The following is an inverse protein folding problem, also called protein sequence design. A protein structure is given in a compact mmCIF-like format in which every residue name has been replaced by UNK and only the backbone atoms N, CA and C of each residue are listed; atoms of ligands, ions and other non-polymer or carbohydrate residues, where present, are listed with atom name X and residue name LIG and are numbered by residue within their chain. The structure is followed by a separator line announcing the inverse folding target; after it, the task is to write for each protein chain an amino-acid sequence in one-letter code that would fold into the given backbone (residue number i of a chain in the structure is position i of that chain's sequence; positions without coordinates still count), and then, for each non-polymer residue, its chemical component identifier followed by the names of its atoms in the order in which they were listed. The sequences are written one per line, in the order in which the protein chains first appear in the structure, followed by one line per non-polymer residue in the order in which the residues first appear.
data_IF_487580085359
#
_entry.id   IF_487580085359
#
_cell.length_a   1.000
_cell.length_b   1.000
_cell.length_c   1.000
_cell.angle_alpha   90.00
_cell.angle_beta   90.00
_cell.angle_gamma   90.00
#
_symmetry.space_group_name_H-M   'P 1'
#
loop_
_entity.id
_entity.type
_entity.pdbx_description
1 polymer ?
#
# COMPACT_ATOMS: atom_id res chain seq x y z
N UNK A 1 -4.43 -2.63 -31.25
CA UNK A 1 -5.71 -2.96 -29.98
C UNK A 1 -6.56 -3.88 -30.18
N UNK A 2 -6.39 -5.06 -29.27
CA UNK A 2 -6.93 -6.49 -29.52
C UNK A 2 -8.47 -5.91 -29.62
N UNK A 3 -9.46 -6.10 -30.25
CA UNK A 3 -10.66 -6.08 -30.01
C UNK A 3 -11.19 -6.58 -28.98
N UNK A 4 -11.83 -5.99 -28.48
CA UNK A 4 -12.85 -6.03 -27.18
C UNK A 4 -13.71 -7.35 -26.82
N UNK A 5 -13.29 -8.13 -25.42
CA UNK A 5 -13.90 -9.51 -25.80
C UNK A 5 -15.05 -8.81 -25.09
N UNK A 6 -16.23 -8.97 -25.80
CA UNK A 6 -17.50 -8.51 -25.47
C UNK A 6 -18.60 -9.70 -25.05
N UNK A 7 -17.79 -10.54 -24.82
CA UNK A 7 -19.03 -11.63 -24.02
C UNK A 7 -18.99 -11.68 -22.35
N UNK A 8 -19.60 -10.60 -21.19
CA UNK A 8 -19.75 -10.93 -19.77
C UNK A 8 -18.81 -12.15 -19.42
N UNK A 9 -17.74 -12.04 -18.46
CA UNK A 9 -17.66 -13.44 -17.71
C UNK A 9 -18.33 -13.81 -16.76
N UNK A 10 -18.96 -14.99 -16.13
CA UNK A 10 -19.40 -15.66 -15.41
C UNK A 10 -18.83 -14.98 -14.23
N UNK A 11 -19.73 -15.57 -12.97
CA UNK A 11 -19.21 -15.65 -11.96
C UNK A 11 -18.44 -16.27 -10.92
N UNK A 12 -17.59 -15.55 -10.20
CA UNK A 12 -16.39 -16.07 -9.45
C UNK A 12 -16.83 -16.74 -8.03
N UNK A 13 -16.46 -18.18 -7.90
CA UNK A 13 -16.88 -18.91 -6.82
C UNK A 13 -16.18 -18.73 -6.05
N UNK A 14 -16.97 -17.41 -5.18
CA UNK A 14 -16.63 -17.15 -4.00
C UNK A 14 -16.40 -17.96 -2.52
N UNK A 15 -17.25 -19.37 -2.77
CA UNK A 15 -17.37 -20.14 -1.58
C UNK A 15 -15.88 -21.27 -1.87
N UNK A 16 -15.40 -20.96 -2.40
CA UNK A 16 -14.01 -21.46 -2.70
C UNK A 16 -12.42 -20.76 -2.99
N UNK A 17 -12.96 -19.14 -2.97
CA UNK A 17 -11.73 -18.44 -3.12
C UNK A 17 -11.04 -17.97 -2.13
N UNK A 18 -9.93 -18.51 -1.77
CA UNK A 18 -9.33 -18.13 -0.81
C UNK A 18 -9.10 -16.41 -0.09
N UNK A 19 -9.16 -15.69 -0.59
CA UNK A 19 -8.95 -14.11 -0.76
C UNK A 19 -10.75 -13.61 -0.85
N UNK A 20 -11.84 -14.51 -0.62
CA UNK A 20 -13.11 -14.17 -0.19
C UNK A 20 -13.73 -14.77 0.33
N UNK A 21 -13.04 -14.90 0.94
CA UNK A 21 -13.73 -16.00 2.30
C UNK A 21 -12.86 -15.97 3.61
N UNK A 22 -13.26 -15.93 4.90
CA UNK A 22 -12.54 -15.92 6.17
C UNK A 22 -12.26 -14.30 6.54
N UNK A 23 -11.27 -13.40 6.62
CA UNK A 23 -10.65 -12.80 7.15
C UNK A 23 -10.70 -11.52 5.88
N UNK A 24 -10.65 -12.24 4.65
CA UNK A 24 -11.00 -11.92 3.36
C UNK A 24 -12.49 -11.25 2.83
N UNK A 25 -13.64 -11.77 3.81
CA UNK A 25 -14.61 -12.22 3.00
C UNK A 25 -14.94 -10.54 2.61
N UNK A 26 -15.86 -10.65 1.64
CA UNK A 26 -16.04 -8.86 1.38
C UNK A 26 -17.34 -8.21 2.79
N UNK A 27 -16.88 -7.20 2.92
CA UNK A 27 -17.87 -6.19 3.64
C UNK A 27 -18.86 -5.52 3.10
N UNK A 28 -20.29 -5.22 3.07
CA UNK A 28 -20.91 -4.69 2.63
C UNK A 28 -21.64 -3.47 3.38
N UNK A 29 -21.36 -3.10 4.51
CA UNK A 29 -22.21 -2.76 5.58
C UNK A 29 -21.30 -1.40 6.17
N UNK A 30 -21.59 -0.33 5.64
CA UNK A 30 -21.10 0.98 5.59
C UNK A 30 -21.92 1.65 7.37
N UNK A 31 -21.01 1.82 8.15
CA UNK A 31 -21.33 2.36 9.41
C UNK A 31 -20.65 3.23 10.12
N UNK A 32 -21.14 4.34 10.95
CA UNK A 32 -20.70 4.94 11.35
C UNK A 32 -21.03 5.06 13.18
N UNK A 33 -20.32 4.31 14.15
CA UNK A 33 -20.96 4.27 15.50
C UNK A 33 -19.95 4.79 16.30
N UNK A 34 -20.39 5.52 17.70
CA UNK A 34 -19.43 6.04 18.62
C UNK A 34 -19.38 5.13 19.92
N UNK A 35 -18.60 5.57 20.80
CA UNK A 35 -18.77 5.09 21.98
C UNK A 35 -18.45 3.13 22.19
N UNK A 36 -17.44 2.99 21.33
CA UNK A 36 -17.12 1.40 21.03
C UNK A 36 -17.00 0.82 22.29
N UNK A 37 -17.03 -0.28 22.55
CA UNK A 37 -16.51 -1.39 23.49
C UNK A 37 -14.63 -1.34 23.42
N UNK A 38 -14.28 -0.89 25.08
CA UNK A 38 -12.74 -1.08 25.11
C UNK A 38 -12.34 -2.07 26.04
N UNK A 39 -11.76 -2.37 26.05
CA UNK A 39 -10.54 -3.35 26.93
C UNK A 39 -9.32 -3.20 26.72
N UNK A 40 -9.12 -3.24 28.15
CA UNK A 40 -7.91 -2.21 28.98
C UNK A 40 -8.45 -0.72 28.67
N UNK A 41 -6.95 0.32 28.55
CA UNK A 41 -7.11 1.42 28.82
C UNK A 41 -6.53 2.07 27.31
N UNK A 42 -8.00 3.12 26.93
CA UNK A 42 -7.01 3.58 25.11
C UNK A 42 -6.05 4.84 26.03
N UNK A 43 -4.87 6.02 25.71
CA UNK A 43 -4.62 6.22 26.46
C UNK A 43 -5.10 7.83 26.07
N UNK A 44 -5.30 8.45 27.04
CA UNK A 44 -5.75 9.72 26.51
C UNK A 44 -4.80 10.78 26.53
N UNK A 45 -3.81 10.70 25.89
CA UNK A 45 -2.81 11.83 24.88
C UNK A 45 -2.99 11.30 23.81
N UNK A 46 -3.57 10.57 23.32
CA UNK A 46 -3.83 9.73 22.22
C UNK A 46 -4.97 10.93 21.64
N UNK A 47 -4.76 11.49 20.41
CA UNK A 47 -5.84 12.35 19.62
C UNK A 47 -5.60 12.02 18.54
N UNK A 48 -6.78 11.52 17.18
CA UNK A 48 -6.03 11.81 16.72
C UNK A 48 -7.27 10.56 15.44
N UNK A 49 -6.96 10.55 14.12
CA UNK A 49 -7.32 9.09 13.56
C UNK A 49 -6.59 8.23 12.72
N UNK A 50 -6.62 6.90 13.04
CA UNK A 50 -6.62 5.93 12.49
C UNK A 50 -7.11 5.25 11.15
N UNK A 51 -6.42 5.62 9.82
CA UNK A 51 -7.21 5.05 8.53
C UNK A 51 -6.36 3.75 8.41
N UNK A 52 -7.07 3.14 7.15
CA UNK A 52 -6.41 2.29 7.03
C UNK A 52 -7.99 1.65 5.18
N UNK A 53 -7.09 1.95 3.91
CA UNK A 53 -7.83 1.60 3.08
C UNK A 53 -7.91 0.01 2.52
N UNK A 54 -8.31 -0.80 2.02
CA UNK A 54 -8.34 -1.78 1.06
C UNK A 54 -9.03 -2.74 0.14
N UNK A 55 -8.75 -3.92 -0.53
CA UNK A 55 -9.77 -4.25 -1.39
C UNK A 55 -10.94 -4.85 -1.01
N UNK A 56 -12.10 -4.07 -1.21
CA UNK A 56 -13.45 -5.04 -0.52
C UNK A 56 -14.57 -4.79 -2.15
N UNK A 57 -15.06 -6.34 -2.37
CA UNK A 57 -15.58 -6.21 -3.50
C UNK A 57 -16.78 -5.36 -3.00
N UNK A 58 -17.48 -4.87 -3.62
CA UNK A 58 -19.13 -4.27 -3.63
C UNK A 58 -20.33 -5.38 -3.80
N UNK A 59 -19.73 -6.04 -4.88
CA UNK A 59 -21.09 -6.99 -4.82
C UNK A 59 -19.92 -7.96 -5.41
N UNK A 60 -20.45 -9.65 -5.83
CA UNK A 60 -19.78 -10.12 -6.04
C UNK A 60 -19.17 -10.55 -7.22
N UNK A 61 -17.72 -10.73 -7.43
CA UNK A 61 -17.15 -10.27 -8.58
C UNK A 61 -17.45 -11.55 -9.60
N UNK A 62 -17.35 -10.89 -11.33
CA UNK A 62 -17.34 -11.39 -12.34
C UNK A 62 -15.78 -11.99 -12.80
N UNK A 63 -15.77 -12.91 -13.31
CA UNK A 63 -14.17 -13.10 -14.43
C UNK A 63 -13.58 -14.04 -13.44
N UNK A 64 -11.92 -13.00 -13.16
CA UNK A 64 -10.96 -13.41 -12.07
C UNK A 64 -11.52 -11.93 -10.55
N UNK A 65 -10.29 -12.84 -9.70
CA UNK A 65 -10.19 -12.05 -8.84
C UNK A 65 -8.97 -12.29 -8.24
N UNK A 66 -8.06 -11.03 -8.42
CA UNK A 66 -6.79 -11.04 -8.12
C UNK A 66 -6.26 -10.18 -6.62
N UNK A 67 -6.31 -11.09 -5.29
CA UNK A 67 -5.54 -9.89 -4.43
C UNK A 67 -4.63 -9.91 -4.32
N UNK A 68 -3.96 -8.75 -4.09
CA UNK A 68 -4.53 -7.67 -3.55
C UNK A 68 -4.80 -6.70 -4.53
N UNK A 69 -4.85 -6.75 -5.99
CA UNK A 69 -5.27 -6.10 -7.16
C UNK A 69 -6.61 -5.60 -7.23
N UNK A 70 -7.70 -6.65 -7.09
CA UNK A 70 -8.71 -6.29 -7.18
C UNK A 70 -9.87 -6.29 -5.90
N UNK A 71 -10.72 -5.94 -5.98
CA UNK A 71 -11.51 -4.92 -4.80
C UNK A 71 -12.33 -3.82 -4.79
N UNK A 72 -13.13 -3.37 -4.53
CA UNK A 72 -13.47 -2.00 -4.08
C UNK A 72 -12.96 -1.05 -3.19
N UNK A 73 -12.50 0.22 -3.04
CA UNK A 73 -11.62 0.46 -1.83
C UNK A 73 -13.14 0.82 -1.02
N UNK A 74 -12.10 0.04 0.44
CA UNK A 74 -13.04 0.82 1.57
C UNK A 74 -12.09 1.25 2.54
N UNK A 75 -12.39 2.26 3.21
CA UNK A 75 -11.68 3.00 3.85
C UNK A 75 -12.25 3.20 5.45
N UNK A 76 -11.59 2.53 6.57
CA UNK A 76 -11.37 2.24 7.68
C UNK A 76 -11.10 2.97 8.47
N UNK A 77 -11.77 3.67 9.20
CA UNK A 77 -11.56 5.18 10.41
C UNK A 77 -11.72 4.70 11.23
N UNK A 78 -10.84 5.14 12.82
CA UNK A 78 -10.98 4.88 13.83
C UNK A 78 -10.25 6.03 14.54
N UNK A 79 -11.29 6.88 15.14
CA UNK A 79 -11.50 7.84 15.66
C UNK A 79 -10.81 7.45 17.40
N UNK A 80 -9.55 8.28 17.50
CA UNK A 80 -9.54 8.52 19.21
C UNK A 80 -9.39 9.86 19.68
N UNK A 81 -10.17 9.75 21.37
CA UNK A 81 -9.99 10.93 21.76
C UNK A 81 -10.51 11.08 23.15
N UNK A 82 -10.03 11.14 24.40
CA UNK A 82 -10.30 11.12 25.48
C UNK A 82 -10.42 9.75 25.77
N UNK A 83 -9.74 8.97 25.90
CA UNK A 83 -9.68 7.58 25.99
C UNK A 83 -11.18 6.85 25.62
N UNK A 84 -12.04 7.71 24.41
CA UNK A 84 -12.99 6.85 24.14
C UNK A 84 -12.50 6.60 22.59
N UNK A 85 -13.67 5.77 21.71
CA UNK A 85 -13.11 5.31 20.33
C UNK A 85 -14.67 5.82 19.51
N UNK A 86 -14.58 5.71 18.60
CA UNK A 86 -15.35 5.92 17.67
C UNK A 86 -15.07 5.40 15.73
N UNK A 87 -15.50 4.69 15.08
CA UNK A 87 -15.52 3.49 13.79
C UNK A 87 -16.47 4.08 12.86
N UNK A 88 -16.11 4.29 11.86
CA UNK A 88 -16.60 5.09 10.63
C UNK A 88 -16.01 4.07 9.44
N UNK A 89 -16.68 3.69 8.52
CA UNK A 89 -16.47 2.87 7.08
C UNK A 89 -16.98 3.10 5.83
N UNK A 90 -16.56 3.75 5.14
CA UNK A 90 -16.97 3.66 3.69
C UNK A 90 -16.53 3.07 2.57
N UNK A 91 -17.10 3.10 1.51
CA UNK A 91 -16.85 2.50 0.35
C UNK A 91 -16.06 4.15 -0.52
N UNK A 92 -15.35 3.93 -1.09
CA UNK A 92 -14.67 4.70 -2.29
C UNK A 92 -15.49 4.85 -3.36
N UNK A 93 -16.39 5.81 -3.69
CA UNK A 93 -17.38 5.77 -4.66
C UNK A 93 -16.70 6.02 -6.24
N UNK A 94 -16.38 4.96 -6.76
CA UNK A 94 -15.75 5.73 -8.14
C UNK A 94 -17.57 5.69 -9.11
N UNK A 95 -16.78 6.09 -10.06
CA UNK A 95 -18.07 6.41 -11.48
C UNK A 95 -18.63 5.06 -11.34
N UNK A 96 -17.80 3.71 -11.52
CA UNK A 96 -18.27 2.52 -11.65
C UNK A 96 -18.59 1.75 -10.68
N UNK A 97 -17.89 2.28 -9.38
CA UNK A 97 -19.24 1.64 -7.90
C UNK A 97 -20.57 2.27 -8.05
N UNK A 98 -20.47 3.31 -8.08
CA UNK A 98 -21.70 4.54 -9.12
C UNK A 98 -22.70 3.71 -9.56
N UNK A 99 -22.11 3.49 -10.21
CA UNK A 99 -22.83 2.51 -11.66
C UNK A 99 -23.50 1.00 -11.36
N UNK A 100 -22.60 0.67 -10.69
CA UNK A 100 -22.85 -0.90 -10.16
C UNK A 100 -23.83 -0.75 -9.25
N UNK A 101 -23.90 0.25 -8.09
CA UNK A 101 -24.96 0.95 -7.40
C UNK A 101 -25.91 0.53 -7.56
N UNK A 102 -26.04 1.54 -9.11
CA UNK A 102 -27.48 2.01 -9.25
C UNK A 102 -28.18 0.52 -10.23
N UNK A 103 -27.35 -0.25 -10.67
CA UNK A 103 -27.69 -1.31 -11.55
C UNK A 103 -28.26 -2.47 -10.44
N UNK A 104 -27.54 -2.07 -9.40
CA UNK A 104 -27.62 -3.15 -8.07
C UNK A 104 -26.85 -4.73 -8.48
N UNK A 105 -25.82 -4.48 -8.63
CA UNK A 105 -24.82 -5.65 -9.56
C UNK A 105 -23.84 -5.09 -10.12
N UNK A 106 -22.53 -6.36 -10.05
CA UNK A 106 -21.27 -5.86 -10.65
C UNK A 106 -21.42 -6.04 -12.39
N UNK A 107 -20.60 -4.84 -13.02
CA UNK A 107 -20.68 -5.09 -14.00
C UNK A 107 -19.31 -5.20 -15.17
N UNK A 108 -18.35 -4.71 -14.44
CA UNK A 108 -16.76 -4.39 -14.16
C UNK A 108 -16.20 -6.00 -13.74
N UNK A 109 -15.60 -6.51 -14.66
CA UNK A 109 -14.81 -7.98 -14.64
C UNK A 109 -13.45 -7.50 -13.70
N UNK A 110 -12.59 -8.54 -13.44
CA UNK A 110 -10.89 -8.34 -12.69
C UNK A 110 -10.12 -7.34 -13.75
N UNK A 111 -9.30 -7.31 -13.40
CA UNK A 111 -8.35 -6.09 -13.61
C UNK A 111 -7.57 -6.89 -14.71
N UNK A 112 -7.48 -8.53 -14.68
CA UNK A 112 -6.59 -9.53 -15.97
C UNK A 112 -7.99 -10.08 -16.28
N UNK A 113 -8.85 -9.48 -16.71
CA UNK A 113 -9.94 -9.46 -17.38
C UNK A 113 -9.98 -8.83 -18.37
N UNK A 114 -10.00 -9.05 -20.07
CA UNK A 114 -10.19 -7.99 -21.20
C UNK A 114 -11.26 -7.49 -20.98
N UNK A 115 -12.39 -7.54 -20.40
CA UNK A 115 -13.39 -7.34 -20.58
C UNK A 115 -14.06 -5.90 -19.95
N UNK A 116 -14.76 -5.11 -20.46
CA UNK A 116 -14.86 -3.75 -20.88
C UNK A 116 -16.61 -3.74 -20.99
N UNK A 117 -17.56 -2.97 -20.53
CA UNK A 117 -18.88 -2.79 -20.51
C UNK A 117 -18.98 -2.66 -22.08
N UNK A 118 -20.21 -2.65 -22.48
CA UNK A 118 -20.98 -2.00 -23.75
C UNK A 118 -21.37 -0.36 -23.06
N UNK A 119 -21.43 0.59 -24.43
CA UNK A 119 -22.60 2.08 -23.62
C UNK A 119 -23.96 1.42 -23.64
N UNK A 120 -24.35 0.47 -23.95
CA UNK A 120 -25.84 -0.15 -23.70
C UNK A 120 -25.89 -0.29 -22.01
N UNK A 121 -24.77 -0.60 -21.14
CA UNK A 121 -24.39 -1.37 -20.13
C UNK A 121 -24.56 -0.15 -19.23
N UNK A 122 -23.85 0.83 -19.26
CA UNK A 122 -22.93 1.70 -18.73
C UNK A 122 -22.94 3.19 -19.45
N UNK A 123 -24.04 3.43 -20.04
CA UNK A 123 -23.76 4.58 -20.77
C UNK A 123 -22.69 5.16 -21.49
N UNK A 124 -22.03 6.41 -22.59
CA UNK A 124 -21.29 6.32 -23.01
C UNK A 124 -19.93 7.11 -22.38
N UNK A 125 -19.89 7.23 -21.46
CA UNK A 125 -18.68 7.54 -20.63
C UNK A 125 -18.21 7.00 -20.01
N UNK A 126 -18.93 5.73 -19.66
CA UNK A 126 -18.23 4.33 -19.21
C UNK A 126 -17.66 3.30 -20.25
N UNK A 127 -18.53 3.45 -21.49
CA UNK A 127 -18.62 2.30 -22.09
C UNK A 127 -16.88 2.10 -22.85
N UNK A 128 -16.32 1.14 -22.78
CA UNK A 128 -14.62 0.55 -23.02
C UNK A 128 -13.81 1.12 -22.03
N UNK A 129 -14.15 1.63 -20.71
CA UNK A 129 -13.46 1.60 -19.49
C UNK A 129 -12.90 0.29 -18.59
N UNK A 130 -11.81 0.58 -18.32
CA UNK A 130 -11.26 -0.37 -17.06
C UNK A 130 -11.92 -0.16 -15.41
N UNK A 131 -11.80 -1.00 -14.83
CA UNK A 131 -11.79 -0.46 -13.81
C UNK A 131 -11.13 0.06 -12.57
N UNK A 132 -11.38 1.09 -12.08
CA UNK A 132 -10.77 1.91 -10.92
C UNK A 132 -11.13 1.23 -9.75
N UNK A 133 -9.80 1.04 -9.18
CA UNK A 133 -9.68 0.32 -8.10
C UNK A 133 -8.60 1.39 -6.72
N UNK A 134 -9.23 2.67 -6.05
CA UNK A 134 -8.13 3.30 -5.54
C UNK A 134 -8.97 2.70 -3.84
N UNK A 135 -7.88 1.01 -3.48
CA UNK A 135 -8.34 0.53 -2.81
C UNK A 135 -6.63 0.06 -1.93
N UNK A 136 -5.73 0.93 -2.21
CA UNK A 136 -4.38 0.35 -1.78
C UNK A 136 -3.51 1.30 -0.76
N UNK A 137 -4.14 2.48 -0.52
CA UNK A 137 -3.49 3.48 0.55
C UNK A 137 -4.65 4.43 0.99
N UNK A 138 -4.06 5.17 1.96
CA UNK A 138 -4.70 6.41 2.36
C UNK A 138 -3.82 7.76 3.00
N UNK A 139 -3.87 8.73 2.20
CA UNK A 139 -2.90 9.70 2.39
C UNK A 139 -3.19 11.57 2.51
N UNK A 140 -2.88 11.82 3.75
CA UNK A 140 -3.72 13.16 3.63
C UNK A 140 -2.30 13.98 3.45
N UNK A 141 -2.58 14.90 2.33
CA UNK A 141 -1.51 16.19 1.89
C UNK A 141 -2.21 16.97 1.30
N UNK A 142 -1.72 18.54 1.35
CA UNK A 142 -2.02 19.77 0.75
C UNK A 142 -3.42 19.49 0.84
N UNK A 143 -4.12 19.43 2.31
CA UNK A 143 -5.66 19.89 2.41
C UNK A 143 -6.40 18.39 1.96
N UNK A 144 -5.92 17.79 1.61
CA UNK A 144 -6.80 16.71 0.28
C UNK A 144 -6.39 15.74 1.34
N UNK A 145 -7.38 13.98 2.03
CA UNK A 145 -7.50 13.18 1.87
C UNK A 145 -7.53 12.43 0.75
N UNK A 146 -6.93 11.66 0.11
CA UNK A 146 -6.65 10.72 -1.07
C UNK A 146 -6.80 9.15 -0.73
N UNK A 147 -7.32 8.77 -1.65
CA UNK A 147 -7.62 6.87 -1.76
C UNK A 147 -6.80 6.79 -3.57
N UNK A 148 -6.07 6.15 -2.70
CA UNK A 148 -4.70 6.23 -3.64
C UNK A 148 -4.92 3.85 -4.14
N UNK A 149 -4.39 4.43 -5.43
CA UNK A 149 -4.03 3.04 -6.14
C UNK A 149 -2.83 3.19 -6.95
N UNK A 150 -2.27 2.27 -7.78
CA UNK A 150 -1.63 2.15 -8.56
C UNK A 150 -1.84 2.45 -10.16
N UNK A 151 -1.14 3.34 -10.89
CA UNK A 151 -1.49 3.49 -12.09
C UNK A 151 -2.67 3.97 -12.65
N UNK A 152 -3.80 4.58 -11.41
CA UNK A 152 -5.08 5.33 -11.55
C UNK A 152 -5.13 6.75 -10.88
N UNK A 153 -5.88 7.84 -10.85
CA UNK A 153 -5.64 9.13 -10.40
C UNK A 153 -6.36 8.76 -8.75
N UNK A 154 -5.85 9.25 -7.94
CA UNK A 154 -6.12 8.99 -6.71
C UNK A 154 -7.74 9.73 -6.40
N UNK A 155 -8.61 9.07 -5.07
CA UNK A 155 -10.11 9.62 -4.78
C UNK A 155 -9.94 10.33 -3.87
N UNK A 156 -9.91 11.54 -4.32
CA UNK A 156 -10.60 12.70 -3.07
C UNK A 156 -11.57 12.57 -1.63
N UNK A 157 -11.61 12.27 -0.83
CA UNK A 157 -12.32 11.95 0.15
C UNK A 157 -12.60 13.27 0.84
N UNK A 158 -13.71 13.50 1.46
CA UNK A 158 -14.10 14.39 2.80
C UNK A 158 -13.44 13.59 4.09
N UNK A 159 -12.90 14.79 4.52
CA UNK A 159 -12.46 13.86 6.03
C UNK A 159 -13.21 13.88 6.97
N UNK A 160 -14.25 14.89 6.94
CA UNK A 160 -15.66 14.68 7.97
C UNK A 160 -16.00 13.13 8.17
N UNK A 161 -16.64 12.61 6.70
CA UNK A 161 -17.90 11.47 6.88
C UNK A 161 -17.08 10.38 5.45
N UNK A 162 -15.98 10.52 4.99
CA UNK A 162 -14.94 9.84 4.18
C UNK A 162 -15.67 9.68 3.03
N UNK A 163 -16.80 10.65 2.52
CA UNK A 163 -17.53 10.51 1.16
C UNK A 163 -16.69 10.99 -0.10
N UNK A 164 -16.85 10.48 -1.05
CA UNK A 164 -15.73 10.39 -2.16
C UNK A 164 -16.27 12.08 -2.87
N UNK A 165 -15.17 12.45 -3.08
CA UNK A 165 -15.25 13.52 -3.40
C UNK A 165 -15.28 13.71 -5.15
N UNK A 166 -14.54 12.69 -5.67
CA UNK A 166 -14.00 12.74 -7.13
C UNK A 166 -12.38 12.27 -7.28
N UNK A 167 -12.01 12.30 -8.60
CA UNK A 167 -10.85 11.92 -8.61
C UNK A 167 -10.17 13.42 -8.55
N UNK A 168 -8.91 13.21 -8.32
CA UNK A 168 -7.78 14.18 -7.84
C UNK A 168 -6.42 14.04 -8.58
N UNK A 169 -6.37 14.87 -9.55
CA UNK A 169 -4.79 14.66 -9.79
C UNK A 169 -3.71 16.02 -9.25
N UNK A 170 -3.90 15.85 -8.00
CA UNK A 170 -2.80 17.46 -7.38
C UNK A 170 -2.63 18.57 -8.26
N UNK A 171 -3.66 18.73 -8.79
CA UNK A 171 -3.66 20.47 -9.79
C UNK A 171 -2.30 19.91 -11.00
N UNK A 172 -2.54 18.55 -11.31
CA UNK A 172 -1.41 18.14 -12.39
C UNK A 172 0.06 17.81 -12.04
N UNK A 173 -0.07 17.40 -10.97
CA UNK A 173 1.11 16.79 -10.47
C UNK A 173 1.06 15.07 -10.57
N UNK A 174 -0.28 14.52 -11.36
CA UNK A 174 -0.41 13.73 -11.88
C UNK A 174 -0.88 13.70 -13.00
N UNK A 175 -0.38 13.06 -14.06
CA UNK A 175 -1.05 12.94 -15.42
C UNK A 175 -2.51 11.56 -15.84
N UNK A 176 -2.20 10.99 -15.63
CA UNK A 176 -2.65 9.71 -16.11
C UNK A 176 -2.94 8.63 -14.76
N UNK A 177 -2.02 9.03 -13.98
CA UNK A 177 -2.17 7.59 -12.77
C UNK A 177 -1.43 8.34 -11.37
N UNK A 178 -0.90 7.38 -10.63
CA UNK A 178 0.17 7.75 -9.48
C UNK A 178 0.27 6.45 -8.83
N UNK A 179 1.34 6.74 -7.92
CA UNK A 179 1.94 5.37 -7.45
C UNK A 179 0.66 5.40 -5.91
N UNK A 180 0.93 3.89 -5.57
CA UNK A 180 0.03 4.10 -4.00
C UNK A 180 1.33 4.26 -2.97
N UNK A 181 2.40 4.52 -2.49
CA UNK A 181 3.04 4.48 -2.34
C UNK A 181 3.60 6.50 -2.43
N UNK A 182 2.96 7.18 -2.06
CA UNK A 182 3.81 8.54 -2.25
C UNK A 182 4.97 8.20 -0.69
N UNK A 183 5.66 9.49 -0.59
CA UNK A 183 6.10 9.47 0.15
C UNK A 183 6.58 11.17 0.45
N UNK A 184 5.93 11.43 2.24
CA UNK A 184 5.98 12.90 2.89
C UNK A 184 7.11 13.39 3.39
N UNK A 185 8.46 14.06 3.17
CA UNK A 185 9.50 14.79 3.47
C UNK A 185 8.96 15.51 4.60
N UNK A 186 9.37 14.91 5.86
CA UNK A 186 9.00 15.61 7.09
C UNK A 186 9.52 16.80 7.35
N UNK A 187 10.64 16.80 6.80
CA UNK A 187 11.44 18.22 6.85
C UNK A 187 10.67 19.39 5.80
N UNK A 188 11.04 19.07 4.69
CA UNK A 188 10.14 19.87 3.47
C UNK A 188 8.74 19.81 3.48
N UNK A 189 8.10 19.38 3.81
CA UNK A 189 6.46 18.80 3.87
C UNK A 189 5.85 18.52 1.90
N UNK A 190 7.13 18.45 1.49
CA UNK A 190 6.75 17.83 -0.10
C UNK A 190 6.32 16.53 0.10
N UNK A 191 5.69 16.41 -1.03
CA UNK A 191 5.20 15.22 -1.35
C UNK A 191 5.70 14.33 -2.59
N UNK A 192 6.46 13.64 -2.43
CA UNK A 192 7.07 13.16 -4.12
C UNK A 192 6.16 11.70 -4.24
N UNK A 193 5.50 11.57 -5.86
CA UNK A 193 5.20 10.60 -6.53
C UNK A 193 5.78 10.14 -7.91
N UNK A 194 5.49 8.89 -7.84
CA UNK A 194 5.83 8.87 -9.31
C UNK A 194 4.98 7.84 -10.12
N UNK A 195 4.99 7.51 -11.16
CA UNK A 195 4.07 6.79 -11.93
C UNK A 195 4.58 6.31 -13.31
N UNK A 196 4.52 4.71 -13.09
CA UNK A 196 4.53 4.03 -14.26
C UNK A 196 3.57 3.36 -15.29
N UNK A 197 3.95 3.18 -16.30
CA UNK A 197 3.13 3.74 -17.68
C UNK A 197 3.70 2.47 -18.70
N UNK A 198 2.63 1.99 -19.28
CA UNK A 198 2.62 1.09 -20.78
C UNK A 198 3.16 1.60 -21.99
N UNK A 199 3.50 2.85 -21.81
CA UNK A 199 4.08 4.24 -22.92
C UNK A 199 4.60 4.68 -22.93
N UNK A 200 5.79 4.98 -23.56
CA UNK A 200 6.84 6.41 -22.84
C UNK A 200 6.16 7.61 -22.82
N UNK A 201 7.10 8.00 -21.42
CA UNK A 201 8.24 7.39 -21.35
C UNK A 201 8.43 6.59 -19.91
N UNK A 202 7.48 5.62 -20.08
CA UNK A 202 7.20 4.58 -18.82
C UNK A 202 7.37 4.36 -17.25
N UNK A 203 7.95 5.84 -17.07
CA UNK A 203 8.15 5.91 -15.75
C UNK A 203 8.19 7.67 -15.38
N UNK A 204 7.14 8.15 -14.80
CA UNK A 204 7.60 9.67 -14.46
C UNK A 204 7.87 9.76 -12.55
N UNK A 205 8.14 11.14 -12.44
CA UNK A 205 8.03 11.32 -10.96
C UNK A 205 7.37 13.17 -10.81
N UNK A 206 7.24 13.22 -9.64
CA UNK A 206 6.42 14.95 -9.78
C UNK A 206 6.15 14.97 -7.99
N UNK A 207 6.13 16.49 -7.66
CA UNK A 207 6.44 16.86 -5.95
C UNK A 207 5.53 17.86 -6.25
N UNK A 208 4.70 17.39 -4.80
CA UNK A 208 3.65 18.65 -4.53
C UNK A 208 4.11 19.07 -3.63
N UNK A 209 3.79 20.75 -3.15
CA UNK A 209 4.06 21.26 -2.15
C UNK A 209 3.15 21.13 -0.86
N UNK A 210 3.72 21.75 0.49
CA UNK A 210 2.68 21.31 1.65
C UNK A 210 1.15 21.74 1.15
N UNK A 211 1.16 23.17 0.63
CA UNK A 211 0.10 24.05 0.60
C UNK A 211 -1.09 22.72 -0.93
N UNK A 212 -0.14 22.07 -1.37
CA UNK A 212 -1.17 21.09 -2.68
C UNK A 212 -0.60 21.61 -3.97
N UNK A 213 -0.18 22.96 -4.38
CA UNK A 213 0.73 23.41 -5.15
C UNK A 213 1.70 22.43 -5.83
N UNK A 214 1.73 22.45 -7.26
CA UNK A 214 2.52 21.54 -7.76
C UNK A 214 4.07 22.28 -7.82
N UNK A 215 5.28 21.72 -7.08
CA UNK A 215 6.34 22.07 -7.09
C UNK A 215 7.47 21.54 -8.35
N UNK A 216 6.58 20.11 -8.85
CA UNK A 216 7.46 19.43 -10.39
C UNK A 216 6.67 18.30 -10.69
N UNK A 217 6.40 19.43 -12.25
CA UNK A 217 4.83 18.38 -12.85
C UNK A 217 5.91 17.17 -13.30
N UNK A 218 4.95 15.79 -13.70
CA UNK A 218 5.67 14.63 -14.26
C UNK A 218 6.61 14.57 -15.27
N UNK A 219 7.60 14.22 -14.65
CA UNK A 219 9.38 14.17 -15.32
C UNK A 219 9.82 13.24 -15.61
N UNK A 220 10.24 12.55 -16.64
CA UNK A 220 10.39 11.17 -17.33
C UNK A 220 12.07 10.72 -16.34
N UNK A 221 11.99 9.79 -15.67
CA UNK A 221 13.27 9.13 -15.24
C UNK A 221 14.01 8.56 -16.29
N UNK A 222 15.07 8.97 -16.70
CA UNK A 222 15.87 8.62 -17.66
C UNK A 222 16.54 7.22 -17.80
N UNK A 223 16.72 6.80 -18.99
CA UNK A 223 16.90 4.99 -18.74
C UNK A 223 16.36 4.26 -18.29
N UNK A 224 14.85 4.21 -18.67
CA UNK A 224 13.90 3.60 -18.38
C UNK A 224 12.99 3.71 -19.82
N UNK A 225 13.46 2.36 -20.16
CA UNK A 225 13.11 1.95 -21.87
C UNK A 225 12.36 0.47 -22.18
N UNK A 226 11.82 0.00 -20.90
CA UNK A 226 10.73 -0.99 -20.66
C UNK A 226 9.51 -0.49 -19.62
N UNK A 227 8.31 -1.07 -20.15
CA UNK A 227 7.83 -1.09 -19.17
C UNK A 227 7.61 -2.09 -17.53
N UNK A 228 7.97 -1.42 -17.00
CA UNK A 228 8.26 -2.75 -15.60
C UNK A 228 6.92 -2.45 -14.40
N UNK A 229 6.90 -2.85 -13.68
CA UNK A 229 6.01 -2.73 -12.86
C UNK A 229 6.99 -2.47 -11.82
N UNK A 230 6.38 -1.55 -10.61
CA UNK A 230 7.25 -0.66 -10.07
C UNK A 230 6.12 -0.52 -8.52
N UNK A 231 6.26 -1.00 -7.16
CA UNK A 231 5.12 -0.82 -6.57
C UNK A 231 5.53 0.19 -6.26
N UNK A 232 7.12 0.38 -4.81
CA UNK A 232 7.16 1.36 -4.12
C UNK A 232 8.51 2.08 -4.42
N UNK A 233 8.46 3.32 -3.49
CA UNK A 233 10.24 4.25 -3.28
C UNK A 233 10.16 4.17 -2.10
N UNK A 234 11.58 4.63 -2.43
CA UNK A 234 12.61 5.00 -0.91
C UNK A 234 12.53 6.92 -1.10
N UNK A 235 12.59 7.98 -0.26
CA UNK A 235 13.19 8.99 -0.55
C UNK A 235 14.00 9.32 0.34
N UNK A 236 14.99 9.92 0.19
CA UNK A 236 16.67 10.66 1.15
C UNK A 236 15.91 12.16 1.04
N UNK A 237 16.86 12.68 1.63
CA UNK A 237 16.96 14.20 1.26
C UNK A 237 17.98 14.47 0.55
N UNK A 238 18.58 13.74 -0.85
CA UNK A 238 19.10 14.01 -2.07
C UNK A 238 18.04 13.70 -2.77
N UNK A 239 17.99 12.24 -2.59
CA UNK A 239 17.48 11.43 -3.75
C UNK A 239 15.99 10.59 -3.47
N UNK A 240 15.62 10.61 -4.57
CA UNK A 240 14.15 8.94 -4.68
C UNK A 240 15.16 8.33 -5.42
N UNK A 241 15.08 7.42 -4.87
CA UNK A 241 15.39 5.51 -4.77
C UNK A 241 14.28 4.97 -4.90
N UNK A 242 14.82 4.10 -6.42
CA UNK A 242 13.87 3.38 -6.69
C UNK A 242 14.26 2.19 -7.26
N UNK A 243 13.78 1.11 -7.08
CA UNK A 243 13.99 -0.61 -7.08
C UNK A 243 13.39 -0.82 -8.26
N UNK A 244 14.08 -0.78 -9.77
CA UNK A 244 13.28 -1.32 -10.60
C UNK A 244 13.67 -2.50 -11.03
N UNK A 245 12.68 -3.40 -10.27
CA UNK A 245 12.72 -5.34 -10.73
C UNK A 245 12.37 -5.60 -11.77
N UNK A 246 13.00 -6.80 -12.52
CA UNK A 246 12.43 -7.58 -13.98
C UNK A 246 11.35 -7.87 -14.19
N UNK A 247 10.37 -7.40 -13.65
CA UNK A 247 8.90 -7.69 -13.74
C UNK A 247 7.91 -6.52 -14.59
N UNK A 248 8.13 -6.98 -16.28
CA UNK A 248 8.24 -6.38 -17.19
C UNK A 248 6.38 -6.74 -17.76
N UNK A 249 5.92 -5.74 -18.31
CA UNK A 249 4.31 -5.77 -18.44
C UNK A 249 4.84 -6.39 -20.48
N UNK A 250 4.22 -7.33 -20.64
CA UNK A 250 3.98 -8.47 -21.74
C UNK A 250 2.68 -8.26 -22.20
N UNK A 251 2.20 -6.93 -22.72
CA UNK A 251 1.00 -7.13 -23.51
C UNK A 251 0.59 -7.87 -24.71
N UNK A 252 1.66 -8.64 -25.34
CA UNK A 252 1.50 -9.31 -26.50
C UNK A 252 0.94 -10.84 -25.83
N UNK A 253 2.12 -10.96 -24.94
CA UNK A 253 1.29 -12.39 -24.17
C UNK A 253 0.01 -12.63 -24.05
N UNK A 254 -0.76 -11.89 -23.66
CA UNK A 254 -1.91 -11.58 -22.82
C UNK A 254 -2.72 -12.16 -24.26
N UNK A 255 -2.46 -11.70 -25.44
CA UNK A 255 -3.24 -11.69 -27.10
C UNK A 255 -3.32 -13.00 -27.27
N UNK A 256 -1.96 -13.84 -26.63
CA UNK A 256 -1.95 -15.44 -26.77
C UNK A 256 -2.44 -16.40 -25.54
N UNK A 257 -3.26 -15.92 -24.70
CA UNK A 257 -3.54 -16.46 -23.66
C UNK A 257 -2.36 -16.40 -22.28
N UNK A 258 -1.19 -15.62 -22.33
CA UNK A 258 -0.07 -15.58 -21.29
C UNK A 258 -0.21 -14.69 -20.47
N UNK A 259 0.36 -14.57 -19.50
CA UNK A 259 0.16 -13.67 -18.77
C UNK A 259 0.56 -12.38 -18.83
N UNK A 260 0.04 -11.21 -18.52
CA UNK A 260 0.62 -9.34 -18.02
C UNK A 260 1.54 -9.41 -17.98
N UNK A 261 2.78 -9.76 -16.82
CA UNK A 261 3.34 -9.75 -16.35
C UNK A 261 4.39 -10.95 -16.67
N UNK A 262 5.61 -10.54 -16.73
CA UNK A 262 6.98 -11.63 -17.39
C UNK A 262 8.29 -11.48 -16.24
N UNK A 263 8.24 -12.50 -15.64
CA UNK A 263 9.62 -12.08 -14.23
C UNK A 263 10.71 -12.72 -15.20
N UNK A 264 11.70 -11.65 -15.37
CA UNK A 264 13.01 -11.70 -16.27
C UNK A 264 14.17 -11.60 -15.08
N UNK A 265 14.43 -13.05 -14.61
CA UNK A 265 15.39 -12.41 -13.43
C UNK A 265 16.64 -12.34 -14.06
N UNK A 266 16.98 -13.05 -15.60
CA UNK A 266 18.58 -12.54 -16.16
C UNK A 266 18.35 -11.30 -16.49
N UNK A 267 17.75 -10.28 -16.24
CA UNK A 267 17.83 -9.12 -16.50
C UNK A 267 18.03 -7.84 -15.19
N UNK A 268 18.42 -8.75 -14.03
CA UNK A 268 18.68 -8.11 -12.64
C UNK A 268 18.05 -7.15 -12.21
N UNK A 269 18.00 -6.87 -11.01
CA UNK A 269 17.15 -5.72 -10.06
C UNK A 269 18.49 -4.56 -10.57
N UNK A 270 17.90 -3.17 -11.28
CA UNK A 270 18.44 -1.74 -11.79
C UNK A 270 18.08 -0.69 -10.22
N UNK A 271 18.84 0.06 -9.84
CA UNK A 271 18.55 0.79 -8.71
C UNK A 271 18.83 2.06 -9.23
N UNK A 272 17.97 3.04 -9.02
CA UNK A 272 17.87 4.42 -9.90
C UNK A 272 18.06 5.43 -8.74
N UNK A 273 19.03 5.89 -8.14
CA UNK A 273 18.73 7.04 -7.43
C UNK A 273 18.66 8.29 -8.13
N UNK A 274 17.35 9.16 -7.86
CA UNK A 274 17.51 10.25 -8.43
C UNK A 274 17.40 11.56 -7.91
N UNK A 275 18.71 12.49 -7.93
CA UNK A 275 18.70 13.47 -7.32
C UNK A 275 17.50 14.73 -7.43
N UNK A 276 16.84 15.13 -6.25
CA UNK A 276 15.55 15.98 -6.02
C UNK A 276 15.99 17.42 -6.18
N UNK A 277 16.87 17.73 -6.37
CA UNK A 277 17.41 19.04 -7.22
C UNK A 277 17.76 18.98 -8.62
N UNK A 278 17.63 17.51 -9.11
CA UNK A 278 18.14 17.66 -10.35
C UNK A 278 19.15 17.27 -10.69
N UNK A 279 19.84 16.85 -12.32
CA UNK A 279 20.74 16.49 -12.24
C UNK A 279 20.89 15.02 -13.02
N UNK A 280 21.60 14.07 -13.46
CA UNK A 280 21.21 12.97 -14.43
C UNK A 280 21.34 11.71 -12.82
N UNK A 281 20.72 10.88 -13.22
CA UNK A 281 20.07 9.67 -12.34
C UNK A 281 21.12 8.51 -12.34
N UNK A 282 21.78 8.59 -11.07
CA UNK A 282 22.76 7.48 -11.04
C UNK A 282 22.50 5.95 -10.69
N UNK A 283 23.07 5.20 -11.60
CA UNK A 283 22.47 3.79 -11.85
C UNK A 283 23.32 3.09 -11.14
N UNK A 284 23.07 1.85 -10.22
CA UNK A 284 23.52 1.23 -10.14
C UNK A 284 22.68 -0.64 -10.31
N UNK A 285 23.56 -1.69 -10.50
CA UNK A 285 22.93 -3.22 -10.61
C UNK A 285 22.88 -3.84 -9.65
N UNK A 286 21.97 -5.06 -9.62
CA UNK A 286 22.09 -6.43 -8.62
C UNK A 286 21.47 -7.44 -9.11
N UNK A 287 21.82 -8.27 -8.64
CA UNK A 287 20.96 -9.85 -9.10
C UNK A 287 19.49 -9.33 -8.73
N UNK A 288 18.74 -10.22 -9.41
CA UNK A 288 17.02 -10.04 -9.67
C UNK A 288 16.94 -10.17 -7.99
N UNK A 289 16.00 -9.50 -7.77
CA UNK A 289 15.05 -9.71 -6.64
C UNK A 289 13.53 -8.86 -6.49
N UNK A 290 12.99 -8.94 -5.79
CA UNK A 290 11.63 -8.33 -6.09
C UNK A 290 11.68 -7.18 -4.36
N UNK A 291 10.45 -6.30 -4.72
CA UNK A 291 10.56 -5.54 -3.36
C UNK A 291 9.09 -4.75 -3.57
N UNK A 292 8.14 -5.30 -2.79
CA UNK A 292 6.90 -4.36 -2.67
C UNK A 292 6.86 -3.43 -1.71
N UNK A 293 7.88 -3.32 -0.45
CA UNK A 293 7.91 -1.77 0.58
C UNK A 293 8.92 -1.64 0.97
N UNK A 294 9.22 -0.30 1.31
CA UNK A 294 10.64 0.22 1.76
C UNK A 294 9.91 0.55 3.24
N UNK A 295 11.10 0.51 4.21
CA UNK A 295 10.86 1.07 5.45
C UNK A 295 11.04 2.37 5.03
N UNK A 296 12.33 2.59 5.31
CA UNK A 296 12.96 4.11 4.87
C UNK A 296 14.21 4.03 4.49
N UNK A 297 14.67 5.37 3.90
CA UNK A 297 15.91 5.28 3.40
C UNK A 297 16.86 7.09 4.14
N UNK A 298 17.67 7.03 3.67
CA UNK A 298 18.62 8.25 4.60
C UNK A 298 19.86 8.41 4.00
N UNK A 299 20.48 9.41 4.05
CA UNK A 299 21.85 9.78 3.61
C UNK A 299 22.99 9.55 5.31
N UNK A 300 24.01 9.27 4.52
CA UNK A 300 24.87 8.78 5.35
C UNK A 300 25.59 10.17 5.27
N UNK A 301 26.86 10.23 6.48
CA UNK A 301 27.54 11.24 6.43
C UNK A 301 28.81 11.46 5.45
N UNK A 302 29.00 10.29 4.83
CA UNK A 302 29.77 9.92 4.08
C UNK A 302 29.71 9.87 2.67
N UNK A 303 28.24 10.24 2.45
CA UNK A 303 27.80 10.95 0.65
C UNK A 303 26.91 9.26 0.35
N UNK A 304 26.94 8.63 0.89
CA UNK A 304 26.29 6.98 0.74
C UNK A 304 24.59 7.29 1.09
N UNK A 305 23.68 5.85 0.66
CA UNK A 305 22.68 5.89 1.18
C UNK A 305 22.31 4.71 1.89
N UNK A 306 22.04 4.76 2.78
CA UNK A 306 21.31 3.98 3.76
C UNK A 306 19.50 3.55 3.02
N UNK A 307 19.43 2.04 3.09
CA UNK A 307 17.65 1.87 2.50
C UNK A 307 17.31 0.82 3.61
N UNK A 308 16.52 0.48 4.05
CA UNK A 308 16.08 -0.60 4.58
C UNK A 308 14.98 -0.90 3.84
N UNK A 309 14.64 -2.12 3.48
CA UNK A 309 13.28 -2.87 2.54
C UNK A 309 12.93 -3.74 3.11
N UNK A 310 11.70 -4.74 2.28
CA UNK A 310 11.56 -5.92 2.41
C UNK A 310 12.16 -6.82 0.86
N UNK A 311 13.20 -7.63 0.89
CA UNK A 311 13.37 -8.18 -0.65
C UNK A 311 12.13 -9.88 -0.46
N UNK A 312 12.29 -9.89 -1.89
CA UNK A 312 11.42 -11.39 -2.32
C UNK A 312 12.30 -11.88 -3.31
N UNK A 313 12.44 -13.26 -3.09
CA UNK A 313 13.09 -13.67 -4.50
C UNK A 313 12.36 -13.40 -5.69
N UNK A 314 11.40 -13.07 -5.52
CA UNK A 314 10.56 -13.07 -6.83
C UNK A 314 9.06 -12.44 -6.64
N UNK A 315 7.96 -11.94 -7.58
CA UNK A 315 7.11 -11.51 -6.41
C UNK A 315 5.95 -12.15 -6.16
N UNK A 316 5.82 -13.25 -5.84
CA UNK A 316 4.71 -14.17 -5.64
C UNK A 316 4.33 -14.72 -6.40
N UNK A 317 2.59 -14.48 -6.40
CA UNK A 317 1.47 -15.14 -7.19
C UNK A 317 1.79 -14.35 -8.81
N UNK A 318 2.38 -13.39 -8.78
CA UNK A 318 2.38 -12.73 -10.17
C UNK A 318 3.68 -13.61 -10.86
N UNK A 319 4.85 -14.15 -10.50
CA UNK A 319 5.45 -15.08 -11.41
C UNK A 319 5.20 -16.42 -11.35
N UNK A 320 5.48 -17.86 -11.70
CA UNK A 320 5.82 -18.69 -12.03
C UNK A 320 7.22 -18.79 -11.50
N UNK A 321 7.35 -19.70 -10.35
CA UNK A 321 8.77 -19.85 -9.41
C UNK A 321 8.90 -21.64 -8.97
N UNK A 322 9.39 -21.99 -8.81
CA UNK A 322 9.80 -23.46 -8.10
C UNK A 322 9.42 -23.51 -6.73
N UNK A 323 9.72 -22.01 -5.53
CA UNK A 323 9.79 -22.66 -4.28
C UNK A 323 9.15 -21.44 -4.04
N UNK A 324 8.45 -21.35 -2.30
CA UNK A 324 7.71 -19.66 -2.33
C UNK A 324 8.84 -18.93 -2.46
N UNK A 325 8.20 -17.84 -2.31
CA UNK A 325 8.80 -16.63 -2.24
C UNK A 325 8.65 -16.01 -1.00
N UNK A 326 9.85 -16.05 0.14
CA UNK A 326 9.77 -15.18 1.31
C UNK A 326 10.26 -13.71 1.80
N UNK A 327 9.73 -12.79 2.23
CA UNK A 327 10.16 -11.59 2.45
C UNK A 327 11.38 -11.49 3.36
N UNK A 328 12.29 -11.11 3.50
CA UNK A 328 13.35 -10.96 4.27
C UNK A 328 13.49 -9.06 4.67
N UNK A 329 13.65 -8.55 5.78
CA UNK A 329 13.79 -7.33 5.84
C UNK A 329 15.36 -7.10 5.83
N UNK A 330 16.29 -6.45 4.74
CA UNK A 330 17.15 -6.28 4.35
C UNK A 330 17.46 -4.73 4.52
N UNK A 331 18.83 -4.54 5.15
CA UNK A 331 19.50 -2.89 5.29
C UNK A 331 20.36 -2.96 3.91
N UNK A 332 20.39 -1.98 3.23
CA UNK A 332 21.50 -1.57 2.07
C UNK A 332 22.03 -0.62 2.40
N UNK A 333 23.27 -0.60 1.88
CA UNK A 333 24.18 0.68 1.73
C UNK A 333 24.78 1.03 0.23
N UNK A 334 23.90 2.14 -0.58
CA UNK A 334 24.46 2.20 -1.75
C UNK A 334 25.33 3.38 -1.94
N UNK A 335 26.40 3.05 -2.56
CA UNK A 335 27.11 4.49 -2.94
C UNK A 335 26.80 4.95 -4.31
N UNK A 336 26.64 6.62 -4.69
CA UNK A 336 26.16 6.81 -5.72
C UNK A 336 27.47 6.89 -6.30
N UNK A 337 28.66 7.83 -5.88
CA UNK A 337 29.57 7.52 -6.64
C UNK A 337 30.16 6.49 -7.34
N UNK A 338 30.60 5.23 -6.63
CA UNK A 338 31.08 3.93 -6.93
C UNK A 338 30.01 3.47 -7.68
N UNK A 339 28.81 3.10 -7.49
CA UNK A 339 27.53 2.20 -7.21
C UNK A 339 27.86 1.31 -6.94
N UNK A 340 28.86 0.91 -5.75
CA UNK A 340 28.51 -0.09 -5.02
C UNK A 340 27.75 -0.36 -4.21
N UNK A 341 27.13 -1.39 -4.00
CA UNK A 341 25.79 -2.04 -3.01
C UNK A 341 26.32 -2.81 -1.64
N UNK A 342 26.05 -2.69 -0.40
CA UNK A 342 26.03 -3.65 0.77
C UNK A 342 24.94 -3.99 0.70
N UNK A 343 24.84 -5.33 0.75
CA UNK A 343 23.27 -5.46 2.14
C UNK A 343 23.99 -6.08 3.19
N UNK A 344 22.82 -6.56 4.11
CA UNK A 344 22.69 -6.93 5.64
C UNK A 344 21.18 -7.38 5.86
N UNK A 345 21.10 -8.27 6.22
CA UNK A 345 20.15 -9.17 6.99
C UNK A 345 19.79 -9.16 8.23
N UNK A 346 18.85 -8.23 7.73
CA UNK A 346 18.29 -7.58 9.44
C UNK A 346 17.28 -8.71 10.08
N UNK A 347 16.50 -9.37 8.95
CA UNK A 347 15.30 -10.51 9.42
C UNK A 347 14.89 -11.52 8.56
N UNK A 348 14.99 -12.18 8.74
CA UNK A 348 14.27 -13.41 7.42
C UNK A 348 13.15 -14.17 7.78
N UNK A 349 12.56 -13.69 8.52
CA UNK A 349 11.21 -14.47 9.32
C UNK A 349 9.91 -13.97 8.20
N UNK A 350 10.48 -14.16 6.85
CA UNK A 350 9.02 -13.65 6.23
C UNK A 350 8.01 -12.85 6.71
N UNK A 351 8.65 -11.74 6.68
CA UNK A 351 7.84 -10.34 7.19
C UNK A 351 7.27 -9.69 6.07
N UNK A 352 6.65 -8.53 6.32
CA UNK A 352 6.09 -7.78 4.99
C UNK A 352 5.42 -6.13 5.76
N UNK A 353 5.13 -5.27 5.59
CA UNK A 353 4.05 -3.76 5.51
C UNK A 353 5.53 -3.37 6.44
N UNK A 354 6.76 -3.11 6.22
CA UNK A 354 7.11 -2.63 6.95
C UNK A 354 6.96 -1.10 7.47
N UNK A 355 7.04 -0.64 8.36
CA UNK A 355 6.49 0.51 9.07
C UNK A 355 8.11 1.45 9.32
N UNK A 356 8.12 2.73 9.81
CA UNK A 356 9.22 3.31 10.38
C UNK A 356 7.91 4.45 11.26
N UNK A 357 8.63 5.65 12.36
CA UNK A 357 7.93 6.56 12.75
C UNK A 357 7.79 7.49 11.21
N UNK A 358 6.26 8.28 10.96
CA UNK A 358 7.19 8.96 9.45
C UNK A 358 7.28 10.21 9.64
N UNK A 359 7.50 10.69 10.95
CA UNK A 359 8.49 11.69 11.32
C UNK A 359 9.89 11.44 11.02
N UNK A 360 10.56 10.14 10.92
CA UNK A 360 11.85 9.77 10.72
C UNK A 360 12.18 9.57 9.03
N UNK A 361 10.88 9.34 8.34
CA UNK A 361 11.36 9.48 7.14
C UNK A 361 12.65 10.53 6.34
N UNK A 362 13.20 10.00 5.33
CA UNK A 362 14.15 10.56 4.82
C UNK A 362 15.75 10.64 5.95
N UNK A 363 15.42 10.43 7.50
CA UNK A 363 16.42 10.40 7.89
C UNK A 363 16.55 9.16 9.02
N UNK A 364 17.75 8.82 9.69
CA UNK A 364 17.87 7.74 10.28
C UNK A 364 16.75 7.57 11.81
N UNK A 365 16.48 6.09 11.73
CA UNK A 365 15.17 6.04 12.44
C UNK A 365 15.36 4.22 13.23
N UNK A 366 15.53 4.31 13.98
CA UNK A 366 15.72 3.28 15.47
C UNK A 366 14.84 2.31 15.15
N UNK A 367 13.42 2.42 14.84
CA UNK A 367 12.87 1.02 15.12
C UNK A 367 12.29 0.89 13.31
N UNK A 368 12.03 -0.71 12.76
CA UNK A 368 11.08 -0.58 11.98
C UNK A 368 10.19 -1.73 12.48
N UNK A 369 9.04 -1.91 12.21
CA UNK A 369 7.95 -2.74 12.94
C UNK A 369 7.33 -3.20 11.68
N UNK A 370 6.99 -4.58 11.70
CA UNK A 370 6.65 -5.40 10.82
C UNK A 370 5.28 -6.29 10.74
N UNK A 371 4.76 -6.36 9.49
CA UNK A 371 3.59 -8.47 10.19
C UNK A 371 4.75 -8.72 9.57
N UNK A 372 4.70 -10.16 10.44
CA UNK A 372 5.42 -11.16 10.28
C UNK A 372 4.66 -12.70 10.53
N UNK A 373 5.87 -13.85 10.22
CA UNK A 373 5.07 -15.51 10.62
C UNK A 373 5.64 -15.85 11.74
N UNK A 374 4.83 -16.13 12.80
CA UNK A 374 5.49 -17.38 13.79
C UNK A 374 6.67 -18.18 13.60
N UNK A 375 5.90 -18.99 13.00
CA UNK A 375 6.14 -19.98 11.51
C UNK A 375 6.21 -20.23 9.90
N UNK A 376 7.11 -20.07 9.57
CA UNK A 376 7.35 -19.41 8.15
C UNK A 376 6.85 -20.97 7.74
N UNK A 377 6.18 -22.00 7.79
CA UNK A 377 5.59 -22.88 7.34
C UNK A 377 3.92 -22.84 7.11
N UNK A 378 3.63 -21.81 7.76
CA UNK A 378 2.19 -21.39 7.41
C UNK A 378 2.05 -20.15 6.71
N UNK A 379 1.68 -20.35 5.72
CA UNK A 379 1.31 -19.16 4.85
C UNK A 379 0.17 -17.85 5.48
N UNK A 380 0.37 -17.26 6.00
CA UNK A 380 -0.29 -16.52 6.69
C UNK A 380 0.24 -15.56 7.63
N UNK A 381 0.10 -14.07 8.03
CA UNK A 381 0.56 -13.24 8.69
C UNK A 381 0.25 -12.91 10.28
N UNK A 382 0.46 -13.59 11.05
CA UNK A 382 0.02 -14.02 12.32
C UNK A 382 0.55 -13.47 13.50
N UNK A 383 1.96 -12.17 13.18
CA UNK A 383 2.35 -11.23 14.78
C UNK A 383 2.71 -10.22 14.03
N UNK A 384 2.81 -9.61 15.02
CA UNK A 384 4.14 -8.30 14.84
C UNK A 384 5.50 -8.33 15.51
N UNK A 385 6.34 -7.80 14.52
CA UNK A 385 7.61 -7.50 14.79
C UNK A 385 8.48 -6.36 14.82
N UNK A 386 9.01 -5.97 15.69
CA UNK A 386 9.92 -4.89 16.28
C UNK A 386 11.56 -4.61 16.29
N UNK A 387 11.61 -4.19 14.84
CA UNK A 387 13.71 -4.33 15.08
C UNK A 387 13.96 -2.84 15.24
N UNK A 388 14.82 -3.14 16.66
CA UNK A 388 15.76 -1.80 16.84
C UNK A 388 16.91 -1.92 16.48
N UNK A 389 16.83 -1.25 14.68
CA UNK A 389 18.14 -0.53 14.23
C UNK A 389 19.35 -0.55 14.45
N UNK A 390 19.35 0.60 16.13
CA UNK A 390 20.44 0.79 16.35
C UNK A 390 21.05 0.17 17.88
N UNK A 391 20.31 -0.97 18.13
CA UNK A 391 20.66 -1.85 19.11
C UNK A 391 20.77 -2.97 18.55
N UNK A 392 20.18 -3.76 17.48
CA UNK A 392 20.65 -4.60 16.58
C UNK A 392 19.56 -5.74 17.76
N UNK A 393 18.28 -5.41 18.05
CA UNK A 393 17.96 -6.39 18.53
C UNK A 393 16.28 -6.61 18.21
N UNK A 394 15.42 -7.23 18.89
CA UNK A 394 13.75 -7.53 17.97
C UNK A 394 12.74 -7.90 19.59
N UNK A 395 11.85 -7.50 19.05
CA UNK A 395 10.75 -7.51 19.83
C UNK A 395 9.50 -8.58 18.79
N UNK A 396 8.91 -8.90 19.62
CA UNK A 396 7.56 -9.53 18.91
C UNK A 396 6.32 -9.90 19.56
N UNK A 397 5.38 -9.58 19.24
CA UNK A 397 3.84 -9.28 19.47
C UNK A 397 3.04 -10.67 18.99
N UNK A 398 2.56 -11.46 19.81
CA UNK A 398 1.59 -12.90 19.42
C UNK A 398 0.42 -12.35 19.67
N UNK A 399 -0.62 -12.45 18.78
CA UNK A 399 -1.64 -12.19 19.19
C UNK A 399 -2.89 -13.16 19.01
N UNK A 400 -2.20 -14.46 18.90
CA UNK A 400 -3.00 -15.95 18.59
C UNK A 400 -3.60 -16.15 17.54
N UNK A 401 -5.27 -16.18 17.65
CA UNK A 401 -5.83 -16.25 16.45
C UNK A 401 -5.74 -14.77 15.53
N UNK A 402 -5.52 -13.54 15.80
CA UNK A 402 -5.37 -13.02 14.82
C UNK A 402 -4.68 -12.92 13.86
N UNK A 403 -5.23 -12.53 12.75
CA UNK A 403 -4.61 -12.30 11.61
C UNK A 403 -4.59 -10.41 11.58
N UNK A 404 -3.30 -10.28 11.41
CA UNK A 404 -2.75 -8.64 12.06
C UNK A 404 -2.63 -7.97 10.50
N UNK A 405 -2.95 -6.73 10.99
CA UNK A 405 -2.87 -5.78 9.62
C UNK A 405 -1.49 -5.07 10.09
N UNK A 406 -1.06 -3.78 8.89
CA UNK A 406 -0.29 -2.94 8.95
C UNK A 406 0.20 -2.03 10.33
N UNK A 407 1.29 -2.62 11.13
CA UNK A 407 1.23 -1.54 12.26
C UNK A 407 1.54 -0.14 11.71
N UNK A 408 0.82 1.20 12.46
CA UNK A 408 1.38 2.30 12.23
C UNK A 408 1.39 3.06 13.22
N UNK A 409 2.62 3.72 13.44
CA UNK A 409 3.24 4.73 14.39
C UNK A 409 2.13 6.06 14.55
N UNK A 410 1.86 6.29 16.00
CA UNK A 410 1.01 6.97 16.65
C UNK A 410 1.29 7.59 17.70
N UNK A 411 2.12 9.11 17.69
CA UNK A 411 2.68 9.88 18.27
C UNK A 411 1.42 10.66 18.95
N UNK A 412 1.44 10.54 20.26
CA UNK A 412 1.31 10.94 21.53
C UNK A 412 1.52 11.99 21.60
N UNK A 413 1.06 12.95 22.90
CA UNK A 413 1.72 13.85 23.39
C UNK A 413 2.69 13.67 24.44
N UNK A 414 2.60 12.30 25.37
CA UNK A 414 3.51 12.13 26.34
C UNK A 414 4.18 10.90 25.85
N UNK A 415 3.28 10.13 25.17
CA UNK A 415 3.81 8.65 24.59
C UNK A 415 3.91 8.28 23.55
N UNK A 416 4.40 7.33 22.74
CA UNK A 416 4.21 6.75 21.89
C UNK A 416 3.65 5.76 21.52
N UNK A 417 2.80 5.24 20.76
CA UNK A 417 2.37 3.71 19.97
C UNK A 417 2.15 3.47 18.95
N UNK A 418 1.79 1.99 18.89
CA UNK A 418 1.18 1.52 17.49
C UNK A 418 0.22 0.95 17.41
N UNK A 419 -0.79 1.37 16.23
CA UNK A 419 -2.01 1.15 16.06
C UNK A 419 -2.21 -0.07 14.94
N UNK A 420 -3.12 -1.11 15.18
CA UNK A 420 -3.36 -1.54 14.03
C UNK A 420 -4.73 -2.61 14.17
N UNK A 421 -5.66 -2.65 12.94
CA UNK A 421 -6.63 -3.19 12.70
C UNK A 421 -6.19 -4.82 12.81
N UNK A 422 -6.76 -5.42 13.35
CA UNK A 422 -6.47 -7.37 13.17
C UNK A 422 -8.12 -8.07 13.32
N UNK A 423 -8.14 -8.68 12.60
CA UNK A 423 -9.43 -10.09 12.76
C UNK A 423 -9.37 -11.46 13.47
N UNK A 424 -9.49 -11.69 14.30
CA UNK A 424 -10.11 -13.01 14.54
C UNK A 424 -10.29 -14.10 13.73
N UNK A 425 -9.53 -14.80 13.61
CA UNK A 425 -9.90 -15.87 12.82
C UNK A 425 -10.77 -17.25 13.26
N UNK A 426 -10.94 -17.39 14.57
CA UNK A 426 -11.81 -18.32 15.47
C UNK A 426 -13.70 -17.52 15.01
N UNK A 427 -13.37 -16.46 14.75
CA UNK A 427 -14.87 -15.72 15.55
C UNK A 427 -14.99 -14.66 14.64
N UNK A 428 -14.28 -14.37 13.86
CA UNK A 428 -13.93 -13.25 13.00
C UNK A 428 -14.74 -11.89 13.54
N UNK A 429 -14.20 -11.55 14.85
CA UNK A 429 -14.79 -10.51 15.50
C UNK A 429 -13.36 -9.90 14.81
N UNK A 430 -13.45 -8.19 14.54
CA UNK A 430 -12.62 -7.40 14.44
C UNK A 430 -12.16 -6.48 15.87
N UNK A 431 -10.86 -5.92 16.31
CA UNK A 431 -10.49 -5.44 16.90
C UNK A 431 -9.58 -4.13 16.44
N UNK A 432 -9.24 -3.20 16.89
CA UNK A 432 -8.98 -2.24 16.56
C UNK A 432 -7.85 -1.94 18.23
N UNK A 433 -6.02 -2.63 17.90
CA UNK A 433 -5.42 -2.41 18.75
C UNK A 433 -4.36 -1.23 19.25
N UNK A 434 -4.08 -0.92 20.10
CA UNK A 434 -2.66 0.36 20.56
C UNK A 434 -1.96 -0.70 21.72
N UNK A 435 -0.65 -0.35 21.01
CA UNK A 435 0.37 -0.90 21.77
C UNK A 435 1.30 -0.13 22.42
N UNK A 436 1.70 -0.13 22.82
CA UNK A 436 3.16 0.95 23.32
C UNK A 436 4.60 0.67 22.75
N UNK A 437 5.06 2.38 22.09
CA UNK A 437 6.11 1.88 21.89
C UNK A 437 7.27 1.79 21.47
N UNK A 438 7.56 1.96 23.10
CA UNK A 438 8.88 1.72 24.00
C UNK A 438 8.85 0.14 24.89
N UNK A 439 7.72 -0.37 24.70
CA UNK A 439 7.68 -2.10 24.88
C UNK A 439 6.22 -2.51 23.97
N UNK A 440 6.62 -3.00 22.74
CA UNK A 440 5.24 -3.51 22.33
C UNK A 440 5.23 -4.63 21.59
N UNK A 441 6.36 -5.45 22.36
CA UNK A 441 6.09 -6.69 22.82
C UNK A 441 5.55 -7.78 24.36
N UNK A 442 5.13 -6.53 25.01
CA UNK A 442 4.01 -6.63 25.96
C UNK A 442 2.84 -6.70 25.74
N UNK A 443 2.26 -6.19 24.36
CA UNK A 443 1.10 -6.96 23.74
C UNK A 443 0.46 -5.41 24.19
N UNK A 444 -1.03 -4.79 23.63
CA UNK A 444 -1.93 -4.28 23.74
C UNK A 444 -2.39 -3.31 25.16
N UNK A 445 -2.14 -1.87 25.57
CA UNK A 445 -2.56 -1.89 26.42
C UNK A 445 -3.91 -1.10 26.48
N UNK A 446 -4.47 -1.05 25.43
CA UNK A 446 -5.88 -1.12 25.01
C UNK A 446 -6.49 -1.91 23.68
N UNK A 447 -7.67 -2.55 23.62
CA UNK A 447 -8.42 -2.93 22.37
C UNK A 447 -9.32 -2.47 21.72
N UNK A 448 -10.26 -2.11 20.73
CA UNK A 448 -11.25 -1.47 20.72
C UNK A 448 -12.12 -2.51 20.36
N UNK A 449 -13.19 -3.02 20.12
CA UNK A 449 -14.10 -3.67 19.73
C UNK A 449 -14.63 -3.38 18.58
N UNK A 450 -14.41 -3.22 16.98
CA UNK A 450 -15.24 -3.09 15.88
C UNK A 450 -16.48 -3.37 16.41
N UNK A 451 -17.06 -2.42 15.65
CA UNK A 451 -19.00 -2.72 15.27
C UNK A 451 -19.36 -4.32 14.10
N UNK A 452 -18.46 -4.57 13.55
CA UNK A 452 -18.54 -5.10 11.99
C UNK A 452 -16.85 -6.00 12.20
N UNK A 453 -17.15 -7.13 11.00
CA UNK A 453 -15.93 -7.43 10.41
C UNK A 453 -15.59 -6.86 9.37
N UNK A 454 -14.14 -6.41 9.82
CA UNK A 454 -13.26 -5.40 8.92
C UNK A 454 -12.21 -6.65 8.00
N UNK A 455 -12.69 -6.41 6.81
CA UNK A 455 -11.40 -7.14 6.01
C UNK A 455 -10.03 -7.17 6.25
N UNK A 456 -9.64 -7.98 5.62
CA UNK A 456 -7.79 -8.22 5.17
C UNK A 456 -7.93 -6.88 4.65
N UNK A 457 -6.93 -5.91 5.05
CA UNK A 457 -6.74 -4.68 4.28
C UNK A 457 -5.01 -4.43 4.06
N UNK A 458 -4.65 -3.14 3.33
CA UNK A 458 -3.37 -2.99 2.96
C UNK A 458 -3.35 -1.82 3.93
N UNK A 459 -2.75 -0.74 2.90
CA UNK A 459 -1.95 0.54 4.01
C UNK A 459 -2.86 1.41 4.63
N UNK A 460 -2.11 1.91 5.55
CA UNK A 460 -3.53 2.84 6.37
C UNK A 460 -2.12 4.06 6.82
N UNK A 461 -2.72 5.56 7.81
CA UNK A 461 -2.37 6.29 8.06
C UNK A 461 -2.70 7.16 9.31
N UNK A 462 -2.11 7.16 10.33
CA UNK A 462 -2.58 8.31 11.66
C UNK A 462 -2.53 9.30 11.12
N UNK A 463 -3.62 10.44 11.52
CA UNK A 463 -3.43 11.83 11.23
C UNK A 463 -4.01 12.35 12.87
N UNK A 464 -2.78 12.66 13.38
CA UNK A 464 -3.40 13.69 14.61
C UNK A 464 -4.37 14.66 14.22
N UNK A 465 -5.08 14.78 16.02
CA UNK A 465 -6.19 15.45 15.91
C UNK A 465 -5.65 17.04 15.75
N UNK A 466 -6.53 18.13 14.84
CA UNK A 466 -5.67 19.72 15.06
C UNK A 466 -5.89 20.26 15.93
#
# INVERSE_FOLDING_TARGET
MAAPVTRRPGPVDIAHHSHLVGVFAPQREEVDVRDLEVIGELPADLHGAYLRNGPNPRFDPIGTYVYPLDGDGMVHRVELADGAARYTNRFVRTPMVTAEEKAGHVIWAGVTDLYTPTEDEVGPELAGTSRELPDINIVRHGGRLLAMAETTLPFRLDPADLSTLGRDNCDGAMSVGSTAHPKIDPVTGQMVLFNYMLEPPYLTWSVVNPDGSVARTPTAVEGVDTPLMVHDMALTQRYILLMLCPLVFDIAAVLTGGSVLDWRPEDGTRIALIPRDGGPVRWTTHDAYWVWHFANAFDLPDGRVSVDYVEWTYPGGFAKAPAPSLGSLIRAVVDPGSGRVTREVVCDRDVEFPRVDDRELTRGHRTVATVGKLDRSQGRQDSLWFFDTARGTEAHWDPGSVSVGEPIFMPGAEHEYWGMIGTDRSDLTSWYFVLPADDPGSGPIGKVRLPIRVPAGLHGAWLPAE
#
